data_IF_160318384608
#
_entry.id   IF_160318384608
#
_cell.length_a   1.000
_cell.length_b   1.000
_cell.length_c   1.000
_cell.angle_alpha   90.00
_cell.angle_beta   90.00
_cell.angle_gamma   90.00
#
_symmetry.space_group_name_H-M   'P 1'
#
loop_
_entity.id
_entity.type
_entity.pdbx_description
1 polymer ?
#
# COMPACT_ATOMS: atom_id res chain seq x y z
N UNK A 1 -17.91 14.72 9.25
CA UNK A 1 -17.18 13.28 9.50
C UNK A 1 -15.72 13.43 10.42
N UNK A 2 -15.36 13.03 11.28
CA UNK A 2 -13.93 13.45 11.94
C UNK A 2 -12.68 13.50 10.94
N UNK A 3 -12.46 14.88 10.72
CA UNK A 3 -11.28 15.00 9.36
C UNK A 3 -9.99 14.23 9.53
N UNK A 4 -9.94 14.13 10.75
CA UNK A 4 -8.70 13.35 10.90
C UNK A 4 -8.81 11.77 10.54
N UNK A 5 -9.96 11.07 10.70
CA UNK A 5 -10.55 10.14 10.43
C UNK A 5 -10.33 9.81 8.88
N UNK A 6 -10.78 10.64 8.22
CA UNK A 6 -10.45 11.18 6.37
C UNK A 6 -9.00 11.22 6.23
N UNK A 7 -8.49 11.65 6.40
CA UNK A 7 -7.15 12.24 6.50
C UNK A 7 -6.44 10.44 6.74
N UNK A 8 -6.74 9.78 8.03
CA UNK A 8 -5.74 8.49 8.19
C UNK A 8 -6.57 7.49 6.90
N UNK A 9 -7.59 7.37 6.30
CA UNK A 9 -8.11 6.53 5.27
C UNK A 9 -7.42 6.81 4.12
N UNK A 10 -7.34 8.26 3.70
CA UNK A 10 -6.54 8.61 2.52
C UNK A 10 -5.28 8.07 2.51
N UNK A 11 -4.15 8.29 3.86
CA UNK A 11 -3.18 7.74 3.58
C UNK A 11 -2.60 6.29 3.77
N UNK A 12 -3.89 5.29 4.37
CA UNK A 12 -3.55 3.97 4.23
C UNK A 12 -4.14 3.43 2.95
N UNK A 13 -4.69 4.50 1.96
CA UNK A 13 -5.19 4.51 0.33
C UNK A 13 -3.67 4.48 0.04
N UNK A 14 -2.77 5.30 0.24
CA UNK A 14 -1.31 5.76 -0.68
C UNK A 14 -0.90 4.88 -0.72
N UNK A 15 -0.72 4.30 1.07
CA UNK A 15 0.28 3.18 1.10
C UNK A 15 -0.03 1.81 0.12
N UNK A 16 -1.53 1.04 0.53
CA UNK A 16 -2.02 0.20 -0.32
C UNK A 16 -1.78 0.75 -1.79
N UNK A 17 -2.01 1.87 -2.20
CA UNK A 17 -1.61 1.91 -4.08
C UNK A 17 -0.26 1.93 -4.02
N UNK A 18 0.84 2.14 -3.64
CA UNK A 18 2.25 2.10 -3.32
C UNK A 18 3.09 1.13 -3.78
N UNK A 19 1.97 -0.02 -2.70
CA UNK A 19 2.34 -1.24 -2.27
C UNK A 19 1.88 -2.33 -3.49
N UNK A 20 0.90 -2.00 -3.74
CA UNK A 20 0.17 -3.10 -5.89
C UNK A 20 1.27 -2.20 -6.66
N UNK A 21 1.37 -0.53 -6.75
CA UNK A 21 2.62 -0.52 -7.66
C UNK A 21 3.89 -1.64 -7.47
N UNK A 22 4.50 -1.76 -6.44
CA UNK A 22 5.60 -2.85 -6.38
C UNK A 22 5.32 -4.12 -6.56
N UNK A 23 4.12 -4.30 -6.19
CA UNK A 23 3.87 -5.90 -6.28
C UNK A 23 4.05 -6.17 -8.30
N UNK A 24 3.04 -5.30 -8.74
CA UNK A 24 3.60 -5.11 -10.59
C UNK A 24 3.99 -5.23 -10.52
N UNK A 25 5.03 -4.45 -10.15
CA UNK A 25 6.93 -4.25 -10.71
C UNK A 25 7.26 -5.46 -10.15
N UNK A 26 7.52 -6.00 -9.05
CA UNK A 26 8.40 -7.29 -8.78
C UNK A 26 7.94 -8.07 -10.10
N UNK A 27 6.13 -8.43 -9.78
CA UNK A 27 5.80 -9.65 -10.67
C UNK A 27 6.36 -9.38 -12.31
N UNK A 28 6.31 -8.29 -12.95
CA UNK A 28 7.02 -8.27 -13.97
C UNK A 28 8.32 -8.23 -13.96
N UNK A 29 9.12 -7.87 -13.32
CA UNK A 29 10.75 -8.35 -13.30
C UNK A 29 10.85 -10.15 -13.11
N UNK A 30 10.20 -10.87 -12.27
CA UNK A 30 10.16 -12.52 -12.19
C UNK A 30 9.95 -12.83 -13.15
N UNK A 31 8.96 -12.85 -14.18
CA UNK A 31 8.54 -13.06 -15.57
C UNK A 31 9.58 -12.43 -16.71
N UNK A 32 10.64 -11.37 -16.53
CA UNK A 32 11.24 -11.78 -17.52
C UNK A 32 12.61 -11.84 -17.18
N UNK A 33 13.14 -12.10 -16.13
CA UNK A 33 13.59 -13.26 -15.17
C UNK A 33 13.32 -14.92 -15.81
N UNK A 34 12.21 -15.32 -15.82
CA UNK A 34 12.07 -16.72 -16.11
C UNK A 34 12.46 -16.67 -17.45
N UNK A 35 11.94 -15.48 -18.28
CA UNK A 35 11.87 -15.87 -19.93
C UNK A 35 13.50 -16.13 -20.01
N UNK A 36 14.30 -15.13 -19.41
CA UNK A 36 15.87 -15.01 -19.34
C UNK A 36 16.92 -16.34 -19.09
N UNK A 37 16.06 -16.95 -18.06
CA UNK A 37 16.49 -18.16 -18.00
C UNK A 37 15.91 -19.48 -18.63
N UNK A 38 15.11 -19.39 -19.44
CA UNK A 38 14.23 -20.43 -20.88
C UNK A 38 15.37 -20.32 -22.15
N UNK A 39 15.54 -18.63 -21.98
CA UNK A 39 16.62 -18.82 -23.49
C UNK A 39 18.25 -19.17 -23.01
N UNK A 40 18.35 -19.01 -22.08
CA UNK A 40 20.18 -19.41 -21.55
C UNK A 40 19.73 -20.86 -21.67
N UNK A 41 19.11 -21.98 -20.89
CA UNK A 41 19.38 -22.92 -21.44
C UNK A 41 19.04 -23.23 -22.88
N UNK A 42 19.24 -22.77 -23.62
CA UNK A 42 18.92 -23.14 -25.12
C UNK A 42 20.51 -22.50 -25.81
N UNK A 43 21.05 -21.66 -25.05
CA UNK A 43 22.44 -21.17 -25.68
C UNK A 43 23.76 -22.23 -25.17
N UNK A 44 24.22 -22.47 -26.13
CA UNK A 44 25.66 -22.53 -26.10
C UNK A 44 26.50 -21.91 -25.14
N UNK A 45 26.90 -21.94 -24.22
CA UNK A 45 28.00 -20.82 -23.36
C UNK A 45 29.51 -20.26 -24.05
N UNK A 46 29.77 -20.82 -24.98
CA UNK A 46 30.66 -20.69 -26.57
C UNK A 46 30.53 -19.22 -27.38
N UNK A 47 29.14 -18.80 -26.89
CA UNK A 47 28.42 -18.17 -27.80
C UNK A 47 28.64 -16.75 -27.57
N UNK A 48 28.54 -15.84 -28.24
CA UNK A 48 29.56 -14.17 -27.75
C UNK A 48 28.12 -13.68 -27.63
N UNK A 49 27.10 -13.99 -27.32
CA UNK A 49 26.30 -13.31 -27.30
C UNK A 49 25.56 -13.66 -25.34
N UNK A 50 26.19 -14.40 -24.67
CA UNK A 50 25.93 -15.47 -23.63
C UNK A 50 26.65 -14.82 -22.82
N UNK A 51 27.35 -13.52 -22.87
CA UNK A 51 28.52 -12.16 -21.94
C UNK A 51 26.98 -11.15 -21.76
N UNK A 52 26.24 -10.92 -23.06
CA UNK A 52 24.88 -9.84 -22.98
C UNK A 52 24.17 -10.45 -22.13
N UNK A 53 23.65 -11.78 -22.41
CA UNK A 53 22.62 -12.53 -21.68
C UNK A 53 22.65 -12.07 -19.98
N UNK A 54 24.15 -12.57 -19.83
CA UNK A 54 24.50 -12.63 -18.28
C UNK A 54 24.49 -11.39 -17.65
N UNK A 55 24.86 -10.40 -18.44
CA UNK A 55 24.61 -8.93 -18.34
C UNK A 55 23.23 -8.24 -17.83
N UNK A 56 22.62 -8.91 -18.90
CA UNK A 56 20.71 -8.37 -19.02
C UNK A 56 20.24 -9.27 -17.29
N UNK A 57 20.74 -10.16 -17.57
CA UNK A 57 20.02 -10.70 -16.18
C UNK A 57 20.59 -10.24 -15.15
N UNK A 58 22.15 -10.15 -14.44
CA UNK A 58 22.49 -9.38 -13.52
C UNK A 58 21.92 -8.13 -12.85
N UNK A 59 21.64 -6.93 -14.34
CA UNK A 59 21.08 -5.92 -14.09
C UNK A 59 19.67 -6.18 -13.73
N UNK A 60 19.03 -6.99 -14.03
CA UNK A 60 17.13 -7.27 -13.60
C UNK A 60 17.42 -8.14 -12.12
N UNK A 61 18.02 -8.71 -11.87
CA UNK A 61 18.15 -9.23 -10.63
C UNK A 61 18.61 -7.81 -9.62
N UNK A 62 19.58 -6.92 -9.97
CA UNK A 62 19.74 -5.81 -9.05
C UNK A 62 18.34 -5.21 -9.17
N UNK A 63 17.89 -4.65 -10.01
CA UNK A 63 16.45 -4.13 -10.05
C UNK A 63 15.78 -5.05 -9.12
N UNK A 64 15.20 -5.57 -9.03
CA UNK A 64 14.40 -6.63 -8.47
C UNK A 64 15.03 -6.67 -7.29
N UNK A 65 16.10 -6.66 -6.78
CA UNK A 65 16.22 -6.58 -5.35
C UNK A 65 16.19 -4.94 -4.64
N UNK A 66 16.34 -4.03 -5.29
CA UNK A 66 15.74 -2.65 -5.39
C UNK A 66 13.98 -2.68 -5.02
N UNK A 67 13.87 -3.57 -5.88
CA UNK A 67 11.78 -3.38 -5.74
C UNK A 67 11.81 -3.98 -4.37
N UNK A 68 12.37 -5.17 -4.11
CA UNK A 68 12.08 -6.21 -2.81
C UNK A 68 12.39 -5.28 -1.62
N UNK A 69 13.64 -4.25 -1.27
CA UNK A 69 13.96 -3.65 -0.47
C UNK A 69 12.73 -2.77 0.09
N UNK A 70 12.52 -2.08 -0.90
CA UNK A 70 11.44 -0.94 -1.22
C UNK A 70 10.20 -1.67 -0.50
N UNK A 71 9.70 -2.59 -0.95
CA UNK A 71 8.72 -3.51 -0.78
C UNK A 71 8.79 -3.67 0.76
N UNK A 72 9.83 -3.96 1.70
CA UNK A 72 10.22 -4.32 2.96
C UNK A 72 10.06 -3.16 3.65
N UNK A 73 10.31 -1.98 3.86
CA UNK A 73 10.08 -0.78 3.95
C UNK A 73 8.89 0.30 4.08
N UNK A 74 8.60 -0.31 2.80
CA UNK A 74 6.55 0.10 3.05
C UNK A 74 6.12 -1.12 3.71
N UNK A 75 6.23 -2.30 3.89
CA UNK A 75 5.58 -3.09 4.47
C UNK A 75 5.54 -2.90 6.17
N UNK A 76 7.05 -2.68 6.33
CA UNK A 76 7.29 -2.25 7.96
C UNK A 76 6.40 -0.81 8.29
N UNK A 77 6.29 -0.33 7.68
CA UNK A 77 5.03 0.72 8.30
C UNK A 77 3.37 0.02 8.11
N UNK A 78 2.93 -0.14 6.79
CA UNK A 78 1.93 -1.00 6.22
C UNK A 78 1.29 -1.92 7.32
N UNK A 79 1.81 -2.58 7.34
CA UNK A 79 1.70 -3.94 8.51
C UNK A 79 1.19 -3.80 10.21
N UNK A 80 1.95 -2.84 10.97
CA UNK A 80 1.56 -2.21 12.21
C UNK A 80 0.46 -1.57 11.86
N UNK A 81 -0.40 -0.41 10.67
CA UNK A 81 -1.03 0.77 10.49
C UNK A 81 -2.58 0.00 10.47
N UNK A 82 -2.31 -1.18 9.85
CA UNK A 82 -3.61 -1.92 9.69
C UNK A 82 -4.31 -2.77 10.56
N UNK A 83 -3.55 -3.19 11.80
CA UNK A 83 -4.10 -3.65 12.67
C UNK A 83 -4.64 -1.93 13.50
N UNK A 84 -3.86 -0.86 13.68
CA UNK A 84 -4.69 0.25 14.07
C UNK A 84 -5.81 0.83 13.54
N UNK A 85 -5.80 0.52 11.93
CA UNK A 85 -6.97 0.91 11.52
C UNK A 85 -8.21 0.21 11.59
N UNK A 86 -8.15 -1.15 12.50
CA UNK A 86 -9.41 -1.90 12.11
C UNK A 86 -9.87 -1.22 13.76
N UNK A 87 -8.83 -1.07 14.74
CA UNK A 87 -8.95 -0.03 15.64
C UNK A 87 -10.39 0.76 16.06
N UNK A 88 -9.13 1.66 15.52
CA UNK A 88 -10.25 2.83 15.10
C UNK A 88 -10.94 3.16 14.20
N UNK A 89 -11.52 2.56 13.30
CA UNK A 89 -12.77 2.03 12.64
C UNK A 89 -14.26 1.70 13.44
N UNK A 90 -13.65 0.43 14.64
CA UNK A 90 -14.49 0.10 15.83
C UNK A 90 -14.75 1.30 16.36
N UNK A 91 -13.78 2.11 16.91
CA UNK A 91 -14.28 3.00 17.74
C UNK A 91 -14.84 4.22 17.22
N UNK A 92 -14.37 4.47 16.40
CA UNK A 92 -15.40 5.24 15.06
C UNK A 92 -16.97 5.25 15.01
N UNK A 93 -17.09 3.69 14.50
CA UNK A 93 -18.62 3.04 14.22
C UNK A 93 -19.23 2.86 15.60
N UNK A 94 -18.59 2.51 16.43
CA UNK A 94 -19.39 2.80 17.99
C UNK A 94 -19.73 4.19 18.38
N UNK A 95 -18.65 5.36 18.40
CA UNK A 95 -18.99 6.84 18.40
C UNK A 95 -20.13 6.84 17.89
N UNK A 96 -20.51 6.57 16.33
CA UNK A 96 -21.11 7.22 15.38
C UNK A 96 -22.21 6.69 15.96
N UNK A 97 -22.82 5.45 16.43
CA UNK A 97 -23.83 4.77 16.63
C UNK A 97 -24.42 5.48 18.07
N UNK A 98 -23.56 6.29 19.10
CA UNK A 98 -24.04 7.04 20.25
C UNK A 98 -24.05 8.07 20.03
N UNK A 99 -23.57 8.76 19.10
CA UNK A 99 -23.98 10.16 18.49
C UNK A 99 -25.15 9.92 18.00
N UNK A 100 -25.40 9.41 16.92
CA UNK A 100 -27.22 9.15 16.25
C UNK A 100 -28.09 8.62 17.43
N UNK A 101 -27.90 7.97 18.38
CA UNK A 101 -28.32 7.74 19.58
C UNK A 101 -29.09 9.15 20.51
N UNK A 102 -27.51 9.95 20.85
CA UNK A 102 -27.84 11.02 21.54
C UNK A 102 -28.71 12.09 20.43
N UNK A 103 -28.54 12.32 19.18
CA UNK A 103 -29.37 13.30 18.76
C UNK A 103 -30.93 12.73 18.53
N UNK A 104 -31.15 11.09 18.42
CA UNK A 104 -32.42 10.74 18.53
C UNK A 104 -33.18 11.24 19.94
N UNK A 105 -32.46 10.56 21.08
CA UNK A 105 -32.62 10.57 22.67
C UNK A 105 -33.26 11.85 22.75
N UNK A 106 -32.27 13.27 22.63
CA UNK A 106 -32.53 14.60 22.78
C UNK A 106 -33.07 15.40 21.72
N UNK A 107 -33.62 15.11 20.41
CA UNK A 107 -34.21 15.67 19.37
C UNK A 107 -33.23 17.06 18.90
N UNK A 108 -31.65 16.47 19.34
CA UNK A 108 -30.72 17.57 19.04
C UNK A 108 -30.70 17.92 17.35
N UNK A 109 -31.28 19.42 17.61
CA UNK A 109 -31.45 20.23 15.31
C UNK A 109 -29.78 20.62 15.49
N UNK A 110 -29.40 21.53 16.86
CA UNK A 110 -27.82 22.30 16.55
C UNK A 110 -26.84 21.28 16.15
N UNK A 111 -26.05 21.86 15.59
CA UNK A 111 -24.75 21.75 15.02
C UNK A 111 -23.43 22.18 15.57
N UNK A 112 -22.44 21.89 15.33
CA UNK A 112 -21.27 22.43 16.02
C UNK A 112 -20.76 23.61 15.06
N UNK A 113 -21.04 24.01 14.03
CA UNK A 113 -21.10 25.09 13.50
C UNK A 113 -21.74 26.40 14.04
N UNK A 114 -23.34 25.98 14.18
CA UNK A 114 -24.45 26.92 14.82
C UNK A 114 -23.29 27.44 16.43
N UNK A 115 -23.39 26.38 17.19
CA UNK A 115 -22.31 26.09 18.65
C UNK A 115 -21.25 27.46 18.41
N UNK A 116 -20.59 26.74 18.01
CA UNK A 116 -19.00 27.95 17.67
C UNK A 116 -19.20 29.54 17.12
N UNK A 117 -20.55 29.63 16.20
CA UNK A 117 -20.78 30.77 15.98
C UNK A 117 -21.26 31.55 16.69
N UNK A 118 -22.12 31.22 17.69
CA UNK A 118 -22.73 31.97 18.76
C UNK A 118 -21.97 32.53 19.97
N UNK A 119 -20.37 32.49 20.27
CA UNK A 119 -19.43 32.55 20.97
C UNK A 119 -18.66 33.81 20.62
#
# INVERSE_FOLDING_TARGET
MCEYHSKFNEFMSELNAQRVVLTKELSRLDKYISSMYHDLEGIDPSEEYALSYVTQLQDTLKKRRVVKDEMARLDAVLNPLRNVKGDIETSVNIRKKVSKRWRRDFKMTLTLEEVLSEG
#
